data_IF_396107583650
#
_entry.id   IF_396107583650
#
_cell.length_a   1.000
_cell.length_b   1.000
_cell.length_c   1.000
_cell.angle_alpha   90.00
_cell.angle_beta   90.00
_cell.angle_gamma   90.00
#
_symmetry.space_group_name_H-M   'P 1'
#
loop_
_entity.id
_entity.type
_entity.pdbx_description
1 polymer ?
#
# COMPACT_ATOMS: atom_id res chain seq x y z
N UNK A 1 -59.81 42.04 -21.09
CA UNK A 1 -58.85 42.14 -20.00
C UNK A 1 -57.94 40.35 -20.03
N UNK A 2 -56.63 40.48 -20.40
CA UNK A 2 -56.03 38.81 -19.62
C UNK A 2 -56.33 37.63 -20.35
N UNK A 3 -55.13 37.24 -20.70
CA UNK A 3 -53.76 37.37 -21.19
C UNK A 3 -53.48 36.57 -21.84
N UNK A 4 -52.52 36.81 -23.37
CA UNK A 4 -51.72 35.91 -24.34
C UNK A 4 -50.57 34.92 -23.32
N UNK A 5 -50.35 34.21 -22.85
CA UNK A 5 -48.93 33.33 -22.47
C UNK A 5 -48.46 33.14 -23.98
N UNK A 6 -47.58 33.81 -23.76
CA UNK A 6 -46.71 33.21 -24.63
C UNK A 6 -45.08 32.35 -23.61
N UNK A 7 -45.26 31.24 -24.37
CA UNK A 7 -44.15 30.40 -23.88
C UNK A 7 -42.80 30.49 -25.13
N UNK A 8 -42.00 31.21 -23.76
CA UNK A 8 -40.32 31.19 -24.21
C UNK A 8 -39.77 30.03 -24.04
N UNK A 9 -39.43 28.94 -25.00
CA UNK A 9 -38.70 28.45 -25.16
C UNK A 9 -37.26 28.64 -24.87
N UNK A 10 -36.73 28.73 -23.95
CA UNK A 10 -35.32 28.51 -23.41
C UNK A 10 -34.55 27.64 -23.63
N UNK A 11 -33.73 27.09 -24.50
CA UNK A 11 -33.37 26.44 -25.09
C UNK A 11 -31.94 26.57 -24.18
N UNK A 12 -30.99 26.50 -23.26
CA UNK A 12 -30.30 26.37 -22.41
C UNK A 12 -29.50 25.06 -23.13
N UNK A 13 -28.26 25.51 -23.80
CA UNK A 13 -27.44 24.70 -24.63
C UNK A 13 -26.56 24.31 -23.06
N UNK A 14 -26.74 23.34 -22.37
CA UNK A 14 -25.61 22.93 -21.61
C UNK A 14 -24.91 21.96 -22.85
N UNK A 15 -23.27 22.91 -23.24
CA UNK A 15 -23.00 22.23 -23.60
C UNK A 15 -21.41 21.87 -22.51
N UNK A 16 -22.09 20.93 -21.87
CA UNK A 16 -21.50 19.97 -21.15
C UNK A 16 -19.84 19.90 -21.45
N UNK A 17 -19.00 20.63 -20.89
CA UNK A 17 -17.65 20.37 -20.58
C UNK A 17 -17.50 18.59 -19.97
N UNK A 18 -17.40 17.89 -21.18
CA UNK A 18 -17.02 16.86 -21.45
C UNK A 18 -14.89 16.77 -20.59
N UNK A 19 -14.95 16.41 -19.30
CA UNK A 19 -13.84 16.69 -19.17
C UNK A 19 -12.92 14.89 -19.98
N UNK A 20 -11.58 15.59 -20.49
CA UNK A 20 -11.51 14.71 -21.64
C UNK A 20 -10.97 13.44 -20.52
N UNK A 21 -11.37 12.33 -20.93
CA UNK A 21 -11.06 11.08 -20.52
C UNK A 21 -9.58 10.57 -20.12
N UNK A 22 -9.44 10.66 -19.39
CA UNK A 22 -7.67 10.52 -18.88
C UNK A 22 -7.64 8.76 -19.02
N UNK A 23 -7.30 8.69 -19.74
CA UNK A 23 -6.43 7.08 -20.24
C UNK A 23 -5.42 6.79 -18.93
N UNK A 24 -5.88 6.19 -17.82
CA UNK A 24 -5.64 5.46 -16.67
C UNK A 24 -4.79 4.82 -17.21
N UNK A 25 -3.32 5.15 -17.31
CA UNK A 25 -2.16 3.70 -17.06
C UNK A 25 -2.26 2.10 -16.43
N UNK A 26 -2.12 1.25 -16.77
CA UNK A 26 -1.92 0.30 -15.47
C UNK A 26 -1.26 -0.01 -15.11
N UNK A 27 -0.87 -0.62 -13.85
CA UNK A 27 -0.17 -0.77 -12.97
C UNK A 27 1.11 -1.44 -14.21
N UNK A 28 1.16 -2.47 -14.88
CA UNK A 28 2.62 -2.37 -15.36
C UNK A 28 2.99 -1.85 -16.38
N UNK A 29 2.39 -0.45 -16.68
CA UNK A 29 2.70 1.27 -18.05
C UNK A 29 3.36 1.43 -16.40
N UNK A 30 3.25 1.80 -15.38
CA UNK A 30 3.34 2.90 -14.27
C UNK A 30 4.51 2.60 -13.52
N UNK A 31 4.47 1.28 -13.50
CA UNK A 31 6.20 0.37 -13.26
C UNK A 31 7.07 0.08 -14.05
N UNK A 32 6.17 0.31 -15.54
CA UNK A 32 7.70 0.45 -16.61
C UNK A 32 8.02 2.15 -16.31
N UNK A 33 7.33 2.84 -16.05
CA UNK A 33 8.19 4.26 -16.45
C UNK A 33 8.88 4.57 -14.71
N UNK A 34 8.57 3.87 -14.00
CA UNK A 34 8.97 3.77 -12.42
C UNK A 34 10.25 2.98 -12.25
N UNK A 35 10.37 1.80 -13.30
CA UNK A 35 11.97 1.31 -13.19
C UNK A 35 13.32 1.85 -12.94
N UNK A 36 13.55 2.92 -14.31
CA UNK A 36 14.34 3.42 -13.98
C UNK A 36 14.93 4.49 -13.64
N UNK A 37 13.80 4.85 -12.45
CA UNK A 37 14.13 6.20 -11.20
C UNK A 37 14.72 5.93 -10.24
N UNK A 38 15.22 6.38 -9.30
CA UNK A 38 15.52 6.84 -8.41
C UNK A 38 14.65 7.06 -7.24
N UNK A 39 14.69 6.87 -6.00
CA UNK A 39 13.49 7.73 -5.05
C UNK A 39 13.89 9.00 -5.16
N UNK A 40 14.90 9.95 -5.46
CA UNK A 40 14.92 11.15 -5.63
C UNK A 40 14.67 11.84 -6.73
N UNK A 41 14.83 11.06 -8.31
CA UNK A 41 14.32 11.43 -9.28
C UNK A 41 12.95 11.25 -8.78
N UNK A 42 12.20 10.53 -8.09
CA UNK A 42 10.66 10.80 -7.90
C UNK A 42 10.28 11.86 -6.86
N UNK A 43 11.38 12.05 -5.98
CA UNK A 43 10.94 13.18 -4.99
C UNK A 43 10.98 14.59 -5.60
N UNK A 44 12.18 14.94 -6.82
CA UNK A 44 12.09 15.97 -7.47
C UNK A 44 11.15 16.24 -8.44
N UNK A 45 10.39 15.22 -8.85
CA UNK A 45 9.38 15.15 -9.45
C UNK A 45 8.11 15.28 -8.72
N UNK A 46 8.01 14.94 -7.68
CA UNK A 46 6.99 15.62 -7.20
C UNK A 46 7.03 17.10 -6.95
N UNK A 47 8.26 17.41 -6.20
CA UNK A 47 8.14 18.65 -5.96
C UNK A 47 8.28 20.02 -7.31
N UNK A 48 8.39 19.66 -8.53
CA UNK A 48 7.47 20.16 -9.68
C UNK A 48 6.11 19.79 -9.87
N UNK A 49 5.79 18.79 -9.61
CA UNK A 49 4.59 18.86 -9.81
C UNK A 49 3.38 19.70 -8.58
N UNK A 50 4.77 19.93 -7.52
CA UNK A 50 4.04 21.01 -6.75
C UNK A 50 3.09 19.52 -5.28
N UNK A 51 4.04 18.99 -5.23
CA UNK A 51 3.56 17.72 -4.16
C UNK A 51 4.76 18.02 -3.15
N UNK A 52 5.41 19.09 -2.82
CA UNK A 52 6.37 19.29 -2.29
C UNK A 52 5.87 18.61 -0.62
N UNK A 53 6.76 17.95 0.02
CA UNK A 53 7.15 17.20 1.31
C UNK A 53 5.85 15.80 1.29
N UNK A 54 5.15 15.70 -0.12
CA UNK A 54 4.15 14.27 0.46
C UNK A 54 5.14 13.08 -0.29
N UNK A 55 4.37 12.16 0.17
CA UNK A 55 4.95 10.73 -0.31
C UNK A 55 6.29 10.35 0.78
N UNK A 56 6.88 10.97 1.19
CA UNK A 56 8.14 10.75 1.99
C UNK A 56 7.79 9.73 3.55
N UNK A 57 8.80 8.97 3.96
CA UNK A 57 8.89 8.38 4.80
C UNK A 57 9.51 8.55 6.09
N UNK A 58 8.93 7.89 6.82
CA UNK A 58 10.34 8.69 8.28
C UNK A 58 11.71 7.82 7.71
N UNK A 59 12.63 8.56 8.14
CA UNK A 59 13.92 8.58 8.11
C UNK A 59 14.50 7.07 8.83
N UNK A 60 13.98 6.85 9.67
CA UNK A 60 13.97 5.25 11.06
C UNK A 60 13.53 4.54 10.13
N UNK A 61 13.08 4.56 8.64
CA UNK A 61 12.91 3.18 7.61
C UNK A 61 14.19 3.07 7.47
N UNK A 62 14.59 1.89 7.26
CA UNK A 62 15.93 1.73 6.25
C UNK A 62 15.86 0.20 5.73
N UNK A 63 16.62 0.32 4.80
CA UNK A 63 17.15 -0.77 4.00
C UNK A 63 17.88 -2.03 4.50
N UNK A 64 17.20 -2.75 4.75
CA UNK A 64 17.87 -4.21 5.36
C UNK A 64 18.95 -4.37 5.12
N UNK A 65 19.41 -4.59 3.37
CA UNK A 65 20.42 -4.68 2.45
C UNK A 65 20.67 -3.20 1.77
N UNK A 66 21.71 -3.20 2.12
CA UNK A 66 22.32 -1.70 0.80
C UNK A 66 23.32 -2.19 0.13
N UNK A 67 23.09 -1.78 -1.82
CA UNK A 67 24.00 -1.99 -2.63
C UNK A 67 24.19 -0.95 -2.69
N UNK A 68 25.55 -0.13 -2.72
CA UNK A 68 25.92 1.38 -3.30
C UNK A 68 26.73 1.30 -4.79
N UNK A 69 27.40 0.49 -5.19
CA UNK A 69 27.70 -0.14 -6.39
C UNK A 69 26.85 -0.42 -7.39
N UNK A 70 25.94 -1.49 -7.73
CA UNK A 70 25.48 -1.34 -8.53
C UNK A 70 23.53 -1.53 -8.20
N UNK A 71 23.23 -0.72 -7.25
CA UNK A 71 22.05 -0.58 -6.75
C UNK A 71 21.42 -1.79 -6.97
N UNK A 72 21.59 -3.10 -7.20
CA UNK A 72 21.03 -4.19 -7.29
C UNK A 72 19.68 -4.50 -6.17
N UNK A 73 20.03 -4.07 -5.41
CA UNK A 73 19.02 -3.96 -4.14
C UNK A 73 17.74 -3.32 -4.22
N UNK A 74 17.22 -2.97 -5.01
CA UNK A 74 16.12 -1.96 -5.00
C UNK A 74 15.04 -2.39 -5.59
N UNK A 75 13.90 -1.91 -5.35
CA UNK A 75 12.23 -2.40 -5.57
C UNK A 75 11.55 -1.10 -6.20
N UNK A 76 10.41 -1.27 -6.89
CA UNK A 76 9.51 -0.22 -7.23
C UNK A 76 8.29 -1.35 -7.58
N UNK A 77 6.84 -0.72 -6.83
CA UNK A 77 6.00 -1.78 -6.96
C UNK A 77 4.46 -0.83 -6.36
N UNK A 78 3.07 -1.49 -6.69
CA UNK A 78 2.14 -0.71 -6.28
C UNK A 78 1.95 -1.17 -4.89
N UNK A 79 1.18 -0.10 -3.59
CA UNK A 79 1.15 -0.27 -2.30
C UNK A 79 0.23 -1.06 -2.07
N UNK A 80 0.30 -2.07 -1.35
CA UNK A 80 -1.05 -2.84 -1.11
C UNK A 80 -0.80 -2.64 0.49
N UNK A 81 -1.56 -1.97 1.41
CA UNK A 81 -0.91 -1.42 2.46
C UNK A 81 -1.81 -1.84 3.81
N UNK A 82 -1.33 -2.35 4.74
CA UNK A 82 -2.16 -3.29 6.41
C UNK A 82 -1.76 -2.69 7.39
N UNK A 83 -2.79 -2.12 8.12
CA UNK A 83 -2.06 -1.56 9.43
C UNK A 83 -2.72 -2.87 10.64
N UNK A 84 -1.14 -3.07 11.62
CA UNK A 84 -1.21 -4.25 12.59
C UNK A 84 -1.48 -3.19 14.15
N UNK A 85 -2.71 -3.44 15.08
CA UNK A 85 -2.82 -2.48 16.13
C UNK A 85 -2.43 -3.54 17.10
N UNK A 86 -1.82 -3.14 18.47
CA UNK A 86 -1.91 -3.99 19.93
C UNK A 86 -3.30 -4.58 20.06
N UNK A 87 -3.27 -5.50 20.40
CA UNK A 87 -4.36 -6.14 20.79
C UNK A 87 -4.30 -5.63 22.56
N UNK A 88 -5.56 -5.75 22.91
CA UNK A 88 -6.01 -5.54 24.58
C UNK A 88 -6.55 -7.33 24.97
N UNK A 89 -6.31 -8.34 24.12
CA UNK A 89 -6.86 -9.70 24.35
C UNK A 89 -5.30 -10.23 25.39
N UNK A 90 -5.45 -10.91 26.66
CA UNK A 90 -4.49 -11.56 27.51
C UNK A 90 -4.39 -12.93 27.04
N UNK A 91 -3.49 -13.37 26.93
CA UNK A 91 -2.88 -14.66 27.06
C UNK A 91 -2.50 -15.23 27.72
N UNK A 92 -3.16 -16.92 28.27
CA UNK A 92 -3.05 -17.35 29.67
C UNK A 92 -1.32 -17.36 29.65
N UNK A 93 -0.72 -17.25 30.53
CA UNK A 93 0.92 -17.24 31.07
C UNK A 93 1.23 -18.76 31.04
N UNK A 94 0.33 -19.58 31.25
CA UNK A 94 0.69 -21.62 31.34
C UNK A 94 -0.22 -21.64 30.20
N UNK A 95 0.60 -23.03 29.59
CA UNK A 95 0.04 -23.40 28.51
C UNK A 95 1.08 -24.74 28.46
N UNK A 96 0.61 -25.54 28.17
CA UNK A 96 1.42 -27.43 27.50
C UNK A 96 1.85 -26.69 25.95
N UNK A 97 3.66 -27.04 25.87
CA UNK A 97 3.85 -27.27 24.16
C UNK A 97 2.36 -27.53 23.11
N UNK A 98 1.79 -28.02 23.83
CA UNK A 98 1.02 -28.40 22.58
C UNK A 98 -0.19 -27.59 22.44
N UNK A 99 -0.60 -27.12 23.75
CA UNK A 99 -1.57 -25.82 23.95
C UNK A 99 -0.82 -24.50 23.16
N UNK A 100 0.06 -24.15 23.51
CA UNK A 100 0.60 -22.65 22.73
C UNK A 100 0.35 -23.33 21.09
N UNK A 101 1.19 -24.29 20.73
CA UNK A 101 1.29 -24.64 18.95
C UNK A 101 -0.34 -24.46 18.63
N UNK A 102 -1.30 -24.60 19.36
CA UNK A 102 -2.83 -24.71 18.84
C UNK A 102 -3.26 -23.57 19.18
N UNK A 103 -3.20 -22.45 19.91
CA UNK A 103 -3.11 -21.18 20.54
C UNK A 103 -2.39 -20.00 19.56
N UNK A 104 -1.53 -20.89 18.73
CA UNK A 104 -0.01 -19.98 17.69
C UNK A 104 -1.23 -20.04 16.37
N UNK A 105 -1.40 -21.18 16.36
CA UNK A 105 -2.00 -21.91 14.57
C UNK A 105 -3.14 -21.00 14.76
N UNK A 106 -4.37 -21.04 15.85
CA UNK A 106 -5.56 -19.93 16.19
C UNK A 106 -5.33 -18.42 15.77
N UNK A 107 -4.16 -18.26 16.66
CA UNK A 107 -4.20 -16.53 16.42
C UNK A 107 -3.70 -16.16 15.57
N UNK A 108 -2.65 -16.78 14.14
CA UNK A 108 -2.37 -16.57 12.86
C UNK A 108 -3.36 -16.75 12.10
N UNK A 109 -4.35 -17.83 12.34
CA UNK A 109 -5.20 -18.46 11.20
C UNK A 109 -6.65 -17.55 11.24
N UNK A 110 -7.33 -17.29 12.35
CA UNK A 110 -8.44 -16.57 12.57
C UNK A 110 -8.17 -15.09 13.41
N UNK A 111 -7.09 -14.86 13.89
CA UNK A 111 -7.20 -12.88 14.50
C UNK A 111 -6.45 -12.54 14.13
N UNK A 112 -5.13 -12.96 13.48
CA UNK A 112 -3.66 -11.87 13.07
C UNK A 112 -4.15 -12.60 11.66
N UNK A 113 -5.22 -12.51 11.14
CA UNK A 113 -4.72 -12.95 9.66
C UNK A 113 -4.18 -12.14 8.32
N UNK A 114 -3.71 -12.51 7.44
CA UNK A 114 -3.35 -11.24 6.07
C UNK A 114 -4.58 -11.39 5.30
N UNK A 115 -5.09 -10.69 5.21
CA UNK A 115 -6.27 -10.23 4.16
C UNK A 115 -5.36 -9.78 2.81
N UNK A 116 -4.91 -8.77 3.53
CA UNK A 116 -4.17 -7.94 2.68
C UNK A 116 -3.32 -8.85 0.89
N UNK A 117 -3.29 -10.22 1.35
CA UNK A 117 -2.55 -11.38 0.26
C UNK A 117 -3.53 -11.93 -0.25
N UNK A 118 -4.97 -11.66 -0.33
CA UNK A 118 -5.44 -11.49 -1.41
C UNK A 118 -5.75 -10.24 -2.64
N UNK A 119 -5.17 -9.36 -1.87
CA UNK A 119 -4.82 -8.04 -2.90
C UNK A 119 -3.41 -7.57 -3.50
N UNK A 120 -2.70 -8.87 -3.44
CA UNK A 120 -1.55 -9.14 -3.78
C UNK A 120 -1.68 -9.68 -5.49
N UNK A 121 -1.16 -8.44 -6.26
CA UNK A 121 -0.75 -8.79 -7.56
C UNK A 121 0.65 -8.57 -8.21
N UNK A 122 1.50 -9.39 -9.30
CA UNK A 122 2.61 -8.87 -9.47
C UNK A 122 3.17 -7.34 -9.50
N UNK A 123 4.20 -7.60 -9.09
CA UNK A 123 4.58 -5.81 -9.09
C UNK A 123 3.89 -5.39 -7.47
N UNK A 124 3.28 -5.98 -6.87
CA UNK A 124 2.76 -5.25 -5.38
C UNK A 124 3.96 -4.75 -4.60
N UNK A 125 4.17 -3.93 -3.55
CA UNK A 125 5.11 -4.03 -2.41
C UNK A 125 4.30 -3.60 -1.50
N UNK A 126 4.13 -4.48 -0.23
CA UNK A 126 3.24 -4.78 0.79
C UNK A 126 4.04 -3.50 1.76
N UNK A 127 2.86 -2.69 2.19
CA UNK A 127 3.44 -1.87 3.36
C UNK A 127 3.04 -1.66 4.47
N UNK A 128 3.25 -2.08 5.71
CA UNK A 128 2.91 -2.32 6.77
C UNK A 128 3.19 -1.53 7.83
N UNK A 129 1.75 -0.88 8.67
CA UNK A 129 2.31 -0.43 9.44
C UNK A 129 1.67 -0.84 10.97
N UNK A 130 3.03 -1.56 11.79
CA UNK A 130 2.88 -2.34 12.74
C UNK A 130 3.70 -1.39 14.37
N UNK A 131 3.60 -0.02 14.23
CA UNK A 131 4.34 0.98 15.04
C UNK A 131 3.46 0.61 16.32
N UNK A 132 4.42 0.19 17.42
CA UNK A 132 4.17 0.13 18.62
C UNK A 132 3.49 -0.81 18.93
N UNK A 133 3.71 -2.37 18.40
CA UNK A 133 3.74 -3.24 18.43
C UNK A 133 4.80 -4.50 19.51
N UNK A 134 5.16 -3.16 19.76
CA UNK A 134 6.73 -3.78 20.95
C UNK A 134 7.59 -5.43 20.29
N UNK A 135 8.00 -4.65 19.20
CA UNK A 135 8.72 -6.20 18.57
C UNK A 135 8.18 -7.35 18.27
N UNK A 136 6.89 -7.54 18.03
CA UNK A 136 6.13 -8.96 17.99
C UNK A 136 7.11 -9.60 16.87
N UNK A 137 7.16 -8.75 15.62
CA UNK A 137 8.33 -9.36 14.06
C UNK A 137 6.75 -10.03 13.70
N UNK A 138 6.42 -9.53 13.34
CA UNK A 138 5.30 -9.36 12.08
C UNK A 138 4.91 -10.09 10.60
N UNK A 139 6.37 -9.86 10.41
CA UNK A 139 7.37 -10.45 9.43
C UNK A 139 8.50 -11.57 9.24
N UNK A 140 8.56 -12.56 8.47
CA UNK A 140 9.14 -13.94 8.68
C UNK A 140 9.71 -14.40 7.39
N UNK A 141 10.34 -15.18 7.75
CA UNK A 141 10.95 -16.18 6.34
C UNK A 141 9.54 -16.51 5.33
N UNK A 142 8.34 -17.11 6.30
CA UNK A 142 7.34 -18.01 5.80
C UNK A 142 6.93 -16.96 5.28
N UNK A 143 6.23 -15.91 5.46
CA UNK A 143 4.97 -15.45 4.92
C UNK A 143 5.57 -14.13 3.45
N UNK A 144 7.15 -14.21 4.30
CA UNK A 144 7.71 -13.67 3.15
C UNK A 144 7.61 -14.26 1.60
N UNK A 145 8.01 -15.45 1.97
CA UNK A 145 8.00 -16.54 0.80
C UNK A 145 6.26 -16.66 -0.27
N UNK A 146 5.48 -16.59 0.48
CA UNK A 146 4.28 -17.00 0.09
C UNK A 146 3.55 -15.64 -0.76
N UNK A 147 4.29 -14.41 -0.49
CA UNK A 147 3.65 -12.81 -0.43
C UNK A 147 4.82 -12.86 -1.69
N UNK A 148 6.09 -13.25 -1.66
CA UNK A 148 6.71 -13.30 -2.96
C UNK A 148 6.27 -13.86 -4.41
N UNK A 149 5.45 -15.28 -3.67
CA UNK A 149 4.85 -16.56 -5.14
C UNK A 149 3.81 -15.47 -5.37
N UNK A 150 3.17 -14.90 -4.46
CA UNK A 150 1.61 -13.98 -4.61
C UNK A 150 1.98 -12.61 -5.72
N UNK A 151 3.24 -12.70 -6.12
CA UNK A 151 3.79 -10.86 -6.53
C UNK A 151 4.60 -10.32 -5.93
N UNK A 152 4.63 -10.14 -4.61
CA UNK A 152 5.27 -9.02 -4.45
C UNK A 152 6.61 -8.88 -4.73
N UNK A 153 7.24 -7.48 -4.31
CA UNK A 153 8.74 -7.20 -5.14
C UNK A 153 9.46 -6.32 -3.53
N UNK A 154 8.96 -6.28 -2.84
CA UNK A 154 8.99 -5.38 -1.59
C UNK A 154 8.17 -5.07 -0.25
N UNK A 155 9.05 -5.46 0.66
CA UNK A 155 8.13 -4.88 1.84
C UNK A 155 8.66 -3.64 2.38
N UNK A 156 8.32 -2.45 2.94
CA UNK A 156 7.95 -1.79 4.01
C UNK A 156 7.49 -1.85 5.23
N UNK A 157 8.13 -2.09 6.48
CA UNK A 157 7.16 -2.36 7.61
C UNK A 157 7.77 -0.39 8.46
N UNK A 158 6.93 -0.50 9.50
CA UNK A 158 7.29 0.71 10.62
C UNK A 158 8.32 -0.01 11.34
N UNK A 159 8.60 1.18 11.85
CA UNK A 159 10.10 0.44 12.96
C UNK A 159 9.42 0.25 13.97
N UNK A 160 9.12 -0.77 15.11
CA UNK A 160 8.56 -1.48 15.83
C UNK A 160 10.00 -0.52 17.28
#
# INVERSE_FOLDING_TARGET
>A
MKNLASIVLVLSAWAGFAQPESKSLTDEQILTLYAPLRVADVSDGMDMAGLRDMGLMDQRIEALWKDIETFSHRFCGIAVTARYVPTNKRVSSEMTPEEFRKWEGNWYGQLSTEPFTAHLKKGSVIVIDNQGDGDTGSTGSANILIWKQKGAVGLVSARC
#
